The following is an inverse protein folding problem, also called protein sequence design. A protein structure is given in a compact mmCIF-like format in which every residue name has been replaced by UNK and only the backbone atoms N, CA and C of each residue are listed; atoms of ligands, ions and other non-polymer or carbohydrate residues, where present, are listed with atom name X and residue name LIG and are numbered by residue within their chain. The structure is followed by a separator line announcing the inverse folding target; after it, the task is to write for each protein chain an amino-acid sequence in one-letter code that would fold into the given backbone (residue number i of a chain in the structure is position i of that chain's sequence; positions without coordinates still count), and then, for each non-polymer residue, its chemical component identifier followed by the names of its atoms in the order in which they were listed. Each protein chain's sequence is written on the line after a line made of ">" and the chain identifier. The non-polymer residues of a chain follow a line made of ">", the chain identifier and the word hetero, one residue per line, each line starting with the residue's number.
data_IF_678451983615
#
_entry.id   IF_678451983615
#
_cell.length_a   1.000
_cell.length_b   1.000
_cell.length_c   1.000
_cell.angle_alpha   90.00
_cell.angle_beta   90.00
_cell.angle_gamma   90.00
#
_symmetry.space_group_name_H-M   'P 1'
#
loop_
_entity.id
_entity.type
_entity.pdbx_description
1 polymer ?
#
# COMPACT_ATOMS: atom_id res chain seq x y z
N UNK A 1 -15.16 -35.02 -34.49
CA UNK A 1 -14.29 -35.09 -33.36
C UNK A 1 -12.26 -35.68 -33.80
N UNK A 2 -12.24 -36.90 -34.44
CA UNK A 2 -10.66 -36.95 -34.13
C UNK A 2 -9.78 -36.32 -35.28
N UNK A 3 -10.53 -35.51 -36.57
CA UNK A 3 -9.98 -34.14 -36.55
C UNK A 3 -10.12 -33.42 -36.34
N UNK A 4 -10.94 -32.68 -34.82
CA UNK A 4 -10.69 -31.63 -34.23
C UNK A 4 -9.86 -31.48 -33.18
N UNK A 5 -9.59 -32.98 -32.98
CA UNK A 5 -8.48 -33.11 -32.04
C UNK A 5 -7.11 -32.99 -32.70
N UNK A 6 -6.92 -33.44 -34.01
CA UNK A 6 -5.51 -33.01 -34.58
C UNK A 6 -5.45 -31.68 -35.24
N UNK A 7 -6.74 -31.01 -34.94
CA UNK A 7 -6.42 -29.63 -35.64
C UNK A 7 -6.10 -28.75 -34.29
N UNK A 8 -6.68 -29.22 -32.86
CA UNK A 8 -6.54 -28.68 -31.77
C UNK A 8 -4.50 -29.13 -31.46
N UNK A 9 -4.38 -29.93 -31.48
CA UNK A 9 -3.03 -30.51 -30.83
C UNK A 9 -2.08 -29.77 -32.05
N UNK A 10 -2.08 -29.62 -33.45
CA UNK A 10 -1.38 -28.88 -34.56
C UNK A 10 -1.22 -27.15 -33.89
N UNK A 11 -2.98 -27.02 -33.71
CA UNK A 11 -2.51 -25.45 -33.36
C UNK A 11 -2.05 -24.76 -31.80
N UNK A 12 -1.65 -26.26 -30.82
CA UNK A 12 -0.69 -26.57 -30.07
C UNK A 12 0.50 -26.36 -29.97
N UNK A 13 0.86 -27.26 -30.70
CA UNK A 13 2.26 -26.99 -31.04
C UNK A 13 2.89 -25.88 -32.10
N UNK A 14 1.52 -25.58 -32.47
CA UNK A 14 1.77 -24.23 -33.41
C UNK A 14 2.52 -22.63 -32.58
N UNK A 15 1.36 -22.50 -31.69
CA UNK A 15 1.57 -21.48 -30.28
C UNK A 15 2.48 -22.01 -29.06
N UNK A 16 2.93 -23.18 -29.40
CA UNK A 16 3.43 -23.70 -27.94
C UNK A 16 5.08 -22.68 -27.97
N UNK A 17 5.64 -21.45 -28.35
CA UNK A 17 6.34 -20.49 -27.81
C UNK A 17 6.85 -20.30 -26.69
N UNK A 18 8.38 -20.18 -26.61
CA UNK A 18 8.79 -19.84 -24.97
C UNK A 18 8.52 -18.82 -24.93
N UNK A 19 7.99 -18.44 -23.57
CA UNK A 19 8.06 -17.04 -22.77
C UNK A 19 8.97 -16.65 -21.75
N UNK A 20 9.22 -15.64 -21.12
CA UNK A 20 9.67 -14.98 -20.43
C UNK A 20 8.92 -15.44 -19.14
N UNK A 21 9.50 -16.10 -18.30
CA UNK A 21 9.44 -16.89 -17.02
C UNK A 21 10.26 -15.67 -15.89
N UNK A 22 9.46 -14.86 -15.20
CA UNK A 22 9.83 -13.44 -14.46
C UNK A 22 9.56 -14.04 -13.20
N UNK A 23 10.06 -12.89 -11.98
CA UNK A 23 9.57 -13.13 -10.51
C UNK A 23 9.58 -11.66 -10.24
N UNK A 24 8.74 -11.12 -9.47
CA UNK A 24 8.23 -10.01 -9.13
C UNK A 24 7.88 -10.02 -7.77
N UNK A 25 8.47 -9.52 -6.74
CA UNK A 25 7.95 -9.13 -5.75
C UNK A 25 7.60 -7.90 -5.60
N UNK A 26 6.37 -7.79 -4.60
CA UNK A 26 5.46 -6.80 -4.68
C UNK A 26 5.18 -6.30 -3.15
N UNK A 27 5.55 -5.20 -2.14
CA UNK A 27 5.02 -4.79 -1.16
C UNK A 27 4.30 -3.97 -1.22
N UNK A 28 3.71 -4.06 -0.08
CA UNK A 28 1.98 -3.33 0.09
C UNK A 28 2.33 -2.11 0.75
N UNK A 29 3.31 -1.76 1.54
CA UNK A 29 3.56 -0.64 2.17
C UNK A 29 4.08 0.34 0.61
N UNK A 30 4.66 -0.31 -0.69
CA UNK A 30 5.14 0.61 -1.64
C UNK A 30 3.80 1.00 -2.45
N UNK A 31 3.02 0.08 -2.68
CA UNK A 31 1.66 0.29 -3.46
C UNK A 31 0.66 0.62 -3.07
N UNK A 32 0.07 0.47 -1.55
CA UNK A 32 -0.96 1.36 -0.88
C UNK A 32 -0.61 1.03 0.52
N UNK A 33 0.16 2.02 1.21
CA UNK A 33 0.34 2.01 2.42
C UNK A 33 -0.59 2.48 3.45
N UNK A 34 -1.82 2.52 2.60
CA UNK A 34 -3.17 3.05 3.36
C UNK A 34 -3.73 1.70 3.59
N UNK A 35 -3.68 0.96 2.90
CA UNK A 35 -4.31 -0.53 3.04
C UNK A 35 -3.55 -1.44 4.04
N UNK A 36 -1.96 -1.17 3.96
CA UNK A 36 -1.23 -2.00 5.46
C UNK A 36 -2.07 -1.02 7.09
N UNK A 37 -2.51 0.42 6.57
CA UNK A 37 -2.56 0.60 8.13
C UNK A 37 -4.11 -0.04 8.07
N UNK A 38 -4.59 -0.15 6.95
CA UNK A 38 -6.14 -0.89 7.26
C UNK A 38 -5.71 -2.47 7.80
N UNK A 39 -5.06 -2.39 7.19
CA UNK A 39 -4.57 -4.25 7.63
C UNK A 39 -3.81 -4.60 9.06
N UNK A 40 -3.43 -3.95 9.66
CA UNK A 40 -2.95 -3.59 10.83
C UNK A 40 -3.76 -3.73 12.05
N UNK A 41 -5.00 -2.84 11.23
CA UNK A 41 -6.01 -2.45 12.75
C UNK A 41 -7.57 -3.49 12.46
N UNK A 42 -8.01 -4.00 11.38
CA UNK A 42 -8.98 -4.47 11.16
C UNK A 42 -8.67 -6.22 10.37
N UNK A 43 -7.68 -6.51 10.41
CA UNK A 43 -7.51 -7.42 9.74
C UNK A 43 -7.78 -8.02 8.67
N UNK A 44 -8.40 -6.82 7.71
CA UNK A 44 -8.57 -6.80 6.67
C UNK A 44 -8.04 -6.09 5.37
N UNK A 45 -7.68 -6.31 4.28
CA UNK A 45 -7.89 -5.41 3.29
C UNK A 45 -7.40 -5.73 2.05
N UNK A 46 -7.96 -4.78 1.00
CA UNK A 46 -8.01 -4.97 -0.18
C UNK A 46 -6.76 -3.81 -0.67
N UNK A 47 -6.06 -4.33 -2.00
CA UNK A 47 -5.36 -3.80 -2.73
C UNK A 47 -4.86 -4.24 -4.24
N UNK A 48 -4.90 -3.30 -5.26
CA UNK A 48 -4.24 -3.77 -6.53
C UNK A 48 -3.12 -4.14 -6.39
N UNK A 49 -2.65 -4.60 -7.29
CA UNK A 49 -1.34 -5.00 -8.38
C UNK A 49 -1.22 -4.29 -9.48
N UNK A 50 -0.75 -2.95 -10.14
CA UNK A 50 -0.95 -2.54 -11.33
C UNK A 50 0.07 -2.86 -12.37
N UNK A 51 -0.35 -2.43 -13.69
CA UNK A 51 0.48 -3.07 -14.38
C UNK A 51 1.82 -2.21 -14.78
N UNK A 52 1.88 -1.12 -14.25
CA UNK A 52 3.36 -0.13 -14.32
C UNK A 52 4.38 -1.02 -13.36
N UNK A 53 3.90 -1.51 -12.04
CA UNK A 53 4.89 -2.16 -11.44
C UNK A 53 5.81 -2.97 -12.16
N UNK A 54 5.43 -3.91 -13.41
CA UNK A 54 5.99 -4.90 -14.16
C UNK A 54 7.03 -3.71 -15.04
N UNK A 55 6.49 -2.77 -15.57
CA UNK A 55 7.13 -1.91 -16.62
C UNK A 55 7.97 -1.30 -16.15
N UNK A 56 8.70 -0.89 -14.55
CA UNK A 56 9.63 -0.82 -14.17
C UNK A 56 11.08 -1.58 -14.25
N UNK A 57 10.65 -2.94 -14.44
CA UNK A 57 11.56 -3.72 -14.78
C UNK A 57 11.93 -4.35 -16.42
N UNK A 58 10.50 -4.44 -16.45
CA UNK A 58 10.34 -4.62 -17.88
C UNK A 58 9.21 -4.10 -19.14
N UNK A 59 9.44 -2.52 -19.66
CA UNK A 59 8.80 -1.72 -20.09
C UNK A 59 8.48 -2.62 -21.50
N UNK A 60 7.69 -2.86 -21.56
CA UNK A 60 6.76 -3.15 -23.59
C UNK A 60 6.69 -4.79 -23.05
N UNK A 61 6.62 -5.48 -22.34
CA UNK A 61 6.24 -6.86 -22.23
C UNK A 61 4.87 -7.13 -21.92
N UNK A 62 3.80 -7.97 -22.63
CA UNK A 62 2.46 -7.76 -22.96
C UNK A 62 2.41 -9.31 -22.09
N UNK A 63 1.27 -9.94 -22.37
CA UNK A 63 0.91 -11.22 -21.93
C UNK A 63 0.87 -11.97 -20.60
N UNK A 64 1.29 -10.78 -19.17
CA UNK A 64 1.92 -11.07 -18.03
C UNK A 64 0.52 -11.78 -17.57
N UNK A 65 1.14 -13.34 -17.38
CA UNK A 65 0.22 -14.64 -16.87
C UNK A 65 0.78 -14.65 -15.54
N UNK A 66 0.15 -15.09 -14.43
CA UNK A 66 0.71 -15.17 -13.27
C UNK A 66 0.94 -16.68 -13.31
N UNK A 67 1.88 -17.65 -12.81
CA UNK A 67 1.93 -19.28 -12.92
C UNK A 67 2.16 -19.18 -11.53
N UNK A 68 2.40 -18.87 -10.21
CA UNK A 68 2.58 -19.06 -8.88
C UNK A 68 2.50 -18.22 -8.19
N UNK A 69 1.82 -17.47 -6.95
CA UNK A 69 1.74 -16.32 -6.41
C UNK A 69 2.20 -17.05 -4.84
N UNK A 70 3.40 -16.30 -4.13
CA UNK A 70 3.37 -16.60 -2.63
C UNK A 70 3.48 -15.67 -1.88
N UNK A 71 2.64 -15.83 -0.71
CA UNK A 71 2.84 -14.70 0.47
C UNK A 71 3.91 -14.77 1.72
N UNK A 72 4.27 -13.14 1.85
CA UNK A 72 4.87 -13.54 3.29
C UNK A 72 5.04 -12.15 3.89
N UNK A 73 4.46 -11.92 5.39
CA UNK A 73 4.62 -10.68 5.78
C UNK A 73 5.12 -11.13 7.23
N UNK A 74 6.37 -10.34 7.25
CA UNK A 74 7.36 -10.20 8.56
C UNK A 74 6.36 -9.58 9.10
N UNK A 75 6.45 -9.83 10.54
CA UNK A 75 5.79 -9.26 11.92
C UNK A 75 6.59 -9.92 13.12
N UNK A 76 6.32 -9.12 14.22
CA UNK A 76 7.05 -10.01 15.71
C UNK A 76 6.09 -10.61 15.95
N UNK A 77 5.83 -12.16 15.63
CA UNK A 77 5.31 -13.11 16.50
C UNK A 77 6.00 -14.07 17.56
N UNK A 78 5.35 -14.62 18.44
CA UNK A 78 6.10 -15.50 19.60
C UNK A 78 6.05 -16.77 19.21
N UNK A 79 7.00 -17.74 19.61
CA UNK A 79 7.56 -18.87 19.14
C UNK A 79 6.33 -19.41 18.89
N UNK A 80 6.37 -20.85 17.84
CA UNK A 80 5.26 -21.26 17.12
C UNK A 80 3.94 -20.35 17.29
N UNK A 81 3.91 -19.31 17.16
CA UNK A 81 2.43 -18.74 16.11
C UNK A 81 2.81 -18.08 15.06
N UNK A 82 1.81 -18.88 14.35
CA UNK A 82 2.10 -18.76 12.59
C UNK A 82 1.49 -17.55 12.00
N UNK A 83 1.97 -16.76 11.11
CA UNK A 83 1.75 -15.75 10.76
C UNK A 83 0.52 -15.90 9.84
N UNK A 84 -0.37 -16.72 9.77
CA UNK A 84 -1.13 -17.38 8.84
C UNK A 84 -2.22 -16.89 8.36
N UNK A 85 -2.12 -16.09 7.02
CA UNK A 85 -3.60 -15.50 6.23
C UNK A 85 -4.30 -15.87 5.13
N UNK A 86 -5.60 -15.17 5.01
CA UNK A 86 -6.23 -16.14 3.55
C UNK A 86 -5.87 -14.53 1.82
N UNK A 87 -5.42 -15.26 1.15
CA UNK A 87 -5.05 -15.04 0.43
C UNK A 87 -5.85 -14.92 -0.50
N UNK A 88 -6.81 -13.46 -1.46
CA UNK A 88 -8.09 -14.15 -2.15
C UNK A 88 -7.29 -13.46 -3.44
N UNK A 89 -7.81 -13.72 -4.88
CA UNK A 89 -8.12 -13.02 -5.99
C UNK A 89 -9.28 -12.88 -6.21
N UNK A 90 -9.44 -11.08 -6.40
CA UNK A 90 -10.70 -10.87 -6.61
C UNK A 90 -11.08 -10.73 -8.12
N UNK A 91 -10.31 -10.35 -8.52
CA UNK A 91 -10.46 -9.66 -10.24
C UNK A 91 -8.92 -9.72 -10.98
N UNK A 92 -8.80 -10.69 -12.24
CA UNK A 92 -7.58 -9.74 -12.92
C UNK A 92 -8.09 -9.68 -14.21
N UNK A 93 -6.76 -8.85 -14.78
CA UNK A 93 -6.88 -8.24 -16.20
C UNK A 93 -5.52 -8.87 -17.11
N UNK A 94 -5.72 -9.11 -18.35
CA UNK A 94 -4.34 -9.14 -18.74
C UNK A 94 -3.98 -8.25 -20.50
N UNK A 95 -2.80 -7.92 -20.08
CA UNK A 95 -2.96 -6.74 -21.87
C UNK A 95 -2.77 -7.96 -22.82
N UNK A 96 -3.52 -8.26 -24.02
CA UNK A 96 -3.00 -9.23 -24.83
C UNK A 96 -2.30 -9.04 -26.12
N UNK A 97 -2.74 -7.32 -26.36
CA UNK A 97 -2.02 -6.56 -27.41
C UNK A 97 -1.29 -5.47 -27.17
N UNK A 98 -0.45 -5.26 -27.97
CA UNK A 98 0.40 -4.03 -27.59
C UNK A 98 -0.27 -2.82 -28.81
N UNK A 99 0.46 -1.55 -28.72
CA UNK A 99 0.12 -0.49 -29.41
C UNK A 99 -1.29 0.18 -28.90
N UNK A 100 -1.37 1.51 -29.52
CA UNK A 100 -2.29 2.39 -28.31
C UNK A 100 -1.97 3.12 -27.74
N UNK A 101 -2.05 4.25 -27.12
CA UNK A 101 -2.16 4.82 -25.90
C UNK A 101 -2.41 3.52 -24.54
N UNK A 102 -0.68 3.65 -23.42
CA UNK A 102 -0.67 3.36 -22.53
C UNK A 102 -1.54 2.77 -21.67
N UNK A 103 -2.76 3.99 -21.34
CA UNK A 103 -4.23 4.05 -20.60
C UNK A 103 -4.83 3.12 -21.07
N UNK A 104 -5.46 2.40 -20.58
CA UNK A 104 -6.81 1.42 -20.83
C UNK A 104 -8.49 2.43 -21.28
N UNK A 105 -8.83 1.82 -22.43
CA UNK A 105 -9.70 3.17 -23.00
C UNK A 105 -11.11 2.27 -22.45
N UNK A 106 -12.49 2.87 -22.20
CA UNK A 106 -13.62 1.71 -22.37
C UNK A 106 -13.48 1.13 -23.43
N UNK A 107 -13.98 -0.18 -22.78
CA UNK A 107 -14.30 -1.20 -24.06
C UNK A 107 -12.74 -1.66 -24.77
N UNK A 108 -11.42 -1.35 -24.22
CA UNK A 108 -10.37 -2.23 -24.87
C UNK A 108 -10.17 -3.21 -24.94
N UNK A 109 -9.80 -3.95 -26.47
CA UNK A 109 -9.77 -4.81 -26.82
C UNK A 109 -8.46 -5.68 -26.61
N UNK A 110 -7.51 -4.63 -26.13
CA UNK A 110 -6.39 -4.80 -25.76
C UNK A 110 -6.07 -5.64 -24.15
N UNK A 111 -7.11 -5.50 -23.50
CA UNK A 111 -7.31 -6.04 -21.93
C UNK A 111 -8.75 -7.34 -22.19
N UNK A 112 -7.74 -7.93 -21.77
CA UNK A 112 -8.98 -9.71 -21.42
C UNK A 112 -9.10 -9.47 -19.44
N UNK A 113 -10.51 -9.63 -19.43
CA UNK A 113 -10.75 -9.50 -17.72
C UNK A 113 -11.10 -10.80 -17.65
N UNK A 114 -10.75 -11.46 -16.03
CA UNK A 114 -11.58 -12.39 -15.22
C UNK A 114 -12.26 -12.40 -14.41
N UNK A 115 -13.21 -12.48 -14.37
CA UNK A 115 -14.32 -12.30 -13.37
C UNK A 115 -15.04 -13.42 -13.15
N UNK A 116 -14.92 -13.76 -11.92
CA UNK A 116 -15.96 -14.95 -11.51
C UNK A 116 -14.83 -16.02 -11.19
N UNK A 117 -13.80 -16.13 -11.27
CA UNK A 117 -13.66 -17.09 -10.33
C UNK A 117 -12.48 -16.67 -8.96
N UNK A 118 -13.68 -16.15 -7.91
CA UNK A 118 -12.35 -16.32 -6.54
C UNK A 118 -12.03 -17.36 -6.17
N UNK A 119 -10.71 -17.04 -5.88
CA UNK A 119 -9.71 -18.22 -6.06
C UNK A 119 -9.00 -17.46 -4.37
N UNK A 120 -8.92 -18.84 -3.85
CA UNK A 120 -7.75 -18.29 -2.18
C UNK A 120 -6.96 -19.61 -1.58
N UNK A 121 -6.26 -18.95 -1.21
CA UNK A 121 -5.19 -19.91 -0.52
C UNK A 121 -5.28 -19.58 0.95
N UNK A 122 -4.85 -20.18 1.83
CA UNK A 122 -4.15 -20.38 3.35
C UNK A 122 -3.19 -20.53 3.42
N UNK A 123 -2.74 -19.35 4.10
CA UNK A 123 -1.26 -19.91 4.57
C UNK A 123 -0.84 -20.14 5.69
N UNK A 124 0.08 -20.30 6.34
CA UNK A 124 0.62 -20.78 8.09
C UNK A 124 1.23 -20.15 8.55
N UNK A 125 2.62 -19.95 7.73
CA UNK A 125 3.81 -19.86 8.55
C UNK A 125 4.18 -18.16 8.56
N UNK A 126 3.48 -17.44 7.54
CA UNK A 126 3.71 -15.82 7.51
C UNK A 126 5.23 -15.98 6.84
N UNK A 127 5.94 -17.14 6.19
CA UNK A 127 7.04 -16.69 5.18
C UNK A 127 6.89 -17.49 3.81
N UNK A 128 7.48 -16.58 3.30
CA UNK A 128 7.20 -17.13 1.93
C UNK A 128 6.76 -18.85 1.19
N UNK A 129 5.03 -18.37 1.48
CA UNK A 129 3.90 -19.46 1.14
C UNK A 129 2.85 -19.28 0.25
N UNK A 130 3.13 -20.07 -0.58
CA UNK A 130 2.25 -20.66 -1.81
C UNK A 130 0.72 -21.36 -1.62
N UNK A 131 0.86 -21.29 -0.27
CA UNK A 131 -0.66 -22.42 0.22
C UNK A 131 -0.76 -23.71 0.27
N UNK A 132 0.20 -24.49 -0.71
CA UNK A 132 0.43 -25.59 -0.47
C UNK A 132 1.77 -26.25 0.00
N UNK A 133 1.90 -27.37 0.15
CA UNK A 133 2.87 -28.06 1.22
C UNK A 133 4.40 -28.14 0.01
N UNK A 134 3.91 -28.15 -1.30
CA UNK A 134 4.78 -28.82 -2.38
C UNK A 134 4.55 -28.24 -3.37
N UNK A 135 4.92 -27.21 -3.76
CA UNK A 135 4.18 -26.00 -5.38
C UNK A 135 5.01 -27.04 -6.15
N UNK A 136 4.69 -27.82 -7.28
CA UNK A 136 5.30 -28.61 -8.20
C UNK A 136 4.37 -27.85 -9.65
N UNK A 137 5.62 -27.26 -10.27
CA UNK A 137 5.09 -26.47 -11.81
C UNK A 137 4.83 -27.59 -12.64
N UNK A 138 5.37 -29.28 -12.43
CA UNK A 138 5.05 -30.19 -13.51
C UNK A 138 3.77 -30.93 -13.08
N UNK A 139 2.98 -30.79 -11.85
CA UNK A 139 1.69 -31.32 -11.52
C UNK A 139 0.89 -31.45 -12.80
N UNK A 140 0.06 -32.47 -12.22
CA UNK A 140 -1.22 -32.58 -13.17
C UNK A 140 -2.56 -31.77 -12.80
N UNK A 141 -2.39 -31.02 -11.88
CA UNK A 141 -2.96 -29.98 -11.27
C UNK A 141 -2.83 -28.66 -11.64
N UNK A 142 -3.14 -27.54 -12.18
CA UNK A 142 -2.80 -26.14 -12.47
C UNK A 142 -2.70 -25.62 -10.86
N UNK A 143 -1.57 -24.77 -10.72
CA UNK A 143 -1.08 -24.14 -9.25
C UNK A 143 -2.11 -22.80 -9.24
N UNK A 144 -2.46 -22.80 -7.64
CA UNK A 144 -3.29 -21.53 -7.75
C UNK A 144 -3.15 -20.11 -8.43
N UNK A 145 -4.16 -19.32 -8.61
CA UNK A 145 -3.82 -18.19 -9.21
C UNK A 145 -3.36 -18.67 -10.35
N UNK A 146 -3.04 -19.92 -11.34
CA UNK A 146 -2.16 -20.01 -12.63
C UNK A 146 -3.09 -19.77 -13.65
N UNK A 147 -2.74 -18.96 -14.28
CA UNK A 147 -3.01 -18.46 -15.43
C UNK A 147 -3.79 -16.92 -15.61
N UNK A 148 -4.09 -16.39 -14.18
CA UNK A 148 -4.56 -15.37 -13.87
C UNK A 148 -3.57 -14.08 -14.66
N UNK A 149 -4.41 -12.54 -14.90
CA UNK A 149 -3.80 -12.11 -15.27
C UNK A 149 -2.73 -11.41 -14.07
N UNK A 150 -1.60 -10.41 -14.82
CA UNK A 150 -0.85 -9.89 -13.54
C UNK A 150 -1.09 -8.67 -13.11
N UNK A 151 -2.54 -7.85 -13.75
CA UNK A 151 -2.95 -7.27 -13.08
C UNK A 151 -4.16 -7.06 -12.41
N UNK A 152 -3.95 -6.92 -11.24
CA UNK A 152 -4.85 -8.33 -10.17
C UNK A 152 -5.56 -7.32 -9.04
N UNK A 153 -6.68 -7.54 -8.28
CA UNK A 153 -6.86 -6.92 -6.93
C UNK A 153 -7.09 -8.39 -6.05
N UNK A 154 -6.57 -7.63 -5.18
CA UNK A 154 -6.04 -9.34 -3.86
C UNK A 154 -6.97 -8.79 -2.51
N UNK A 155 -7.62 -9.52 -1.72
CA UNK A 155 -7.93 -9.44 -0.41
C UNK A 155 -6.65 -10.00 0.48
N UNK A 156 -6.95 -9.75 1.91
CA UNK A 156 -6.45 -10.40 2.41
C UNK A 156 -7.05 -10.65 3.59
N UNK A 157 -6.84 -11.37 4.84
CA UNK A 157 -7.61 -11.32 5.74
C UNK A 157 -7.05 -12.41 6.81
N UNK A 158 -6.95 -12.10 7.99
CA UNK A 158 -6.21 -12.26 8.98
C UNK A 158 -7.17 -12.75 10.14
N UNK A 159 -7.86 -13.53 10.93
CA UNK A 159 -8.32 -13.22 12.62
C UNK A 159 -8.32 -12.26 12.99
N UNK A 160 -9.47 -11.46 13.06
CA UNK A 160 -9.61 -10.28 13.72
C UNK A 160 -10.19 -10.63 14.91
N UNK A 161 -11.17 -11.42 15.30
CA UNK A 161 -11.65 -11.69 16.94
C UNK A 161 -10.73 -12.28 17.88
N UNK A 162 -9.28 -13.01 17.50
CA UNK A 162 -8.44 -13.62 18.04
C UNK A 162 -6.89 -13.73 17.43
N UNK A 163 -6.94 -12.61 17.71
CA UNK A 163 -5.34 -12.14 17.05
C UNK A 163 -4.26 -12.67 18.04
N UNK A 164 -3.67 -13.40 17.64
CA UNK A 164 -2.46 -14.49 18.10
C UNK A 164 -1.16 -13.89 18.32
N UNK A 165 -0.70 -12.99 17.46
CA UNK A 165 -0.06 -11.57 17.97
C UNK A 165 -0.19 -10.47 17.54
N UNK A 166 0.64 -9.37 17.71
CA UNK A 166 0.16 -7.92 17.40
C UNK A 166 0.33 -7.42 15.76
N UNK A 167 -0.78 -7.13 15.57
CA UNK A 167 -0.86 -6.91 14.26
C UNK A 167 -0.28 -4.85 14.00
N UNK A 168 -0.12 -4.56 14.43
CA UNK A 168 0.64 -3.46 14.35
C UNK A 168 2.33 -3.64 14.24
N UNK A 169 2.58 -5.01 14.56
CA UNK A 169 3.98 -5.33 14.36
C UNK A 169 3.88 -5.86 12.77
N UNK A 170 3.07 -5.86 11.77
CA UNK A 170 3.10 -6.18 10.60
C UNK A 170 3.73 -5.32 10.02
N UNK A 171 5.35 -5.51 9.97
CA UNK A 171 6.32 -4.31 8.78
C UNK A 171 5.33 -4.23 7.18
N UNK A 172 5.16 -5.54 6.58
CA UNK A 172 4.73 -5.13 5.24
C UNK A 172 3.76 -6.62 4.94
N UNK A 173 3.32 -6.49 4.08
CA UNK A 173 2.91 -7.62 3.19
C UNK A 173 2.96 -7.50 1.76
N UNK A 174 4.49 -9.24 1.94
CA UNK A 174 5.16 -9.35 0.33
C UNK A 174 4.64 -10.28 -0.71
N UNK A 175 4.11 -9.73 -1.62
CA UNK A 175 3.53 -10.60 -2.81
C UNK A 175 4.69 -11.01 -3.88
N UNK A 176 5.00 -12.07 -3.35
CA UNK A 176 6.25 -13.25 -4.61
C UNK A 176 5.10 -13.60 -5.86
N UNK A 177 5.13 -12.98 -7.10
CA UNK A 177 4.68 -13.37 -8.19
C UNK A 177 5.47 -13.57 -9.20
N UNK A 178 5.67 -15.19 -9.64
CA UNK A 178 6.00 -15.31 -10.46
C UNK A 178 4.90 -15.36 -11.83
N UNK A 179 5.33 -15.17 -13.11
CA UNK A 179 4.36 -15.02 -13.81
C UNK A 179 5.77 -15.27 -15.17
N UNK A 180 4.18 -15.39 -16.31
CA UNK A 180 4.89 -15.49 -17.87
C UNK A 180 4.49 -14.04 -18.63
N UNK A 181 5.64 -13.80 -19.86
CA UNK A 181 5.42 -12.61 -20.40
C UNK A 181 5.93 -12.79 -21.91
N UNK A 182 5.38 -12.23 -22.84
CA UNK A 182 5.95 -11.53 -24.13
C UNK A 182 6.10 -10.44 -24.11
N UNK A 183 7.37 -10.70 -25.42
CA UNK A 183 7.78 -9.17 -25.93
C UNK A 183 6.55 -8.57 -26.95
N UNK A 184 6.29 -7.36 -26.56
CA UNK A 184 5.07 -6.12 -27.11
C UNK A 184 5.82 -5.36 -27.79
N UNK A 185 6.95 -5.16 -27.66
CA UNK A 185 7.85 -4.56 -29.40
C UNK A 185 8.20 -2.90 -28.55
N UNK A 186 8.79 -2.44 -29.46
CA UNK A 186 9.54 -0.71 -28.61
C UNK A 186 8.02 0.03 -28.51
N UNK A 187 6.75 -0.08 -29.42
CA UNK A 187 6.05 1.22 -29.28
C UNK A 187 5.20 0.86 -27.93
N UNK A 188 5.11 -0.75 -27.62
CA UNK A 188 4.62 -0.17 -26.25
C UNK A 188 5.35 0.00 -25.00
N UNK A 189 7.04 -0.55 -25.13
CA UNK A 189 7.96 -0.26 -24.36
C UNK A 189 7.82 1.84 -23.94
N UNK A 190 7.59 2.22 -25.36
CA UNK A 190 7.76 3.73 -25.24
C UNK A 190 6.56 4.50 -25.00
N UNK A 191 4.75 3.91 -24.76
CA UNK A 191 4.23 3.56 -24.24
C UNK A 191 4.31 3.89 -22.65
N UNK A 192 4.84 2.41 -22.35
CA UNK A 192 4.61 2.32 -21.31
C UNK A 192 6.03 3.29 -19.98
N UNK A 193 6.83 3.42 -20.89
CA UNK A 193 7.74 5.01 -20.30
C UNK A 193 7.85 6.18 -20.48
N UNK A 194 6.62 6.70 -21.71
CA UNK A 194 6.12 7.31 -21.69
C UNK A 194 5.20 8.06 -20.92
N UNK A 195 4.51 6.55 -19.86
CA UNK A 195 3.00 6.87 -19.19
C UNK A 195 4.12 6.91 -17.83
N UNK A 196 5.36 5.94 -17.34
CA UNK A 196 5.69 6.21 -16.30
C UNK A 196 6.35 7.56 -16.03
N UNK A 197 7.09 8.31 -17.06
CA UNK A 197 7.68 9.59 -17.35
C UNK A 197 6.22 10.55 -17.49
N UNK A 198 5.75 9.98 -17.61
CA UNK A 198 4.26 11.02 -17.42
C UNK A 198 3.94 11.16 -15.59
N UNK A 199 3.95 12.49 -15.27
CA UNK A 199 4.07 12.76 -14.07
C UNK A 199 2.58 12.76 -13.84
N UNK A 200 1.43 12.77 -14.94
CA UNK A 200 0.12 12.61 -14.20
C UNK A 200 -0.31 11.06 -14.22
N UNK A 201 0.42 9.95 -14.94
CA UNK A 201 -0.03 8.66 -14.84
C UNK A 201 0.73 8.12 -13.76
N UNK A 202 2.23 8.59 -13.33
CA UNK A 202 2.68 8.02 -12.15
C UNK A 202 2.02 8.42 -10.77
N UNK A 203 1.50 9.32 -10.66
CA UNK A 203 0.85 9.84 -9.67
C UNK A 203 -0.95 9.25 -9.48
N UNK A 204 -1.51 8.95 -10.98
CA UNK A 204 -2.61 7.99 -10.81
C UNK A 204 -2.16 7.30 -10.05
N UNK A 205 -1.53 6.03 -10.62
CA UNK A 205 -1.01 4.48 -10.60
C UNK A 205 -0.56 4.65 -9.33
N UNK A 206 -0.14 5.15 -8.52
CA UNK A 206 0.41 4.95 -6.68
C UNK A 206 -0.59 5.65 -5.77
N UNK A 207 -1.30 6.61 -6.06
CA UNK A 207 -2.30 7.30 -5.06
C UNK A 207 -3.82 7.07 -5.00
N UNK A 208 -4.67 6.11 -6.65
CA UNK A 208 -5.98 6.01 -6.21
C UNK A 208 -6.46 4.81 -5.75
N UNK A 209 -5.73 4.16 -5.30
CA UNK A 209 -5.74 2.98 -4.05
C UNK A 209 -5.63 4.28 -2.29
N UNK A 210 -4.94 4.37 -2.25
CA UNK A 210 -4.50 5.06 -0.71
C UNK A 210 -5.50 6.43 -0.58
N UNK A 211 -6.31 7.01 -1.94
CA UNK A 211 -7.49 8.03 -1.94
C UNK A 211 -6.85 9.61 -1.81
N UNK A 212 -5.62 9.65 -2.49
CA UNK A 212 -4.60 11.12 -2.09
C UNK A 212 -4.22 11.10 -3.69
N UNK A 213 -3.63 12.20 -4.15
CA UNK A 213 -3.47 12.19 -6.03
C UNK A 213 -1.99 12.53 -5.49
N UNK A 214 -1.32 11.43 -5.97
CA UNK A 214 0.07 10.87 -6.73
C UNK A 214 0.69 9.75 -5.81
N UNK A 215 1.84 9.61 -5.66
CA UNK A 215 2.39 8.58 -5.00
C UNK A 215 2.02 8.61 -3.19
N UNK A 216 2.26 7.79 -3.20
CA UNK A 216 2.04 7.73 -1.07
C UNK A 216 3.09 6.24 -0.75
N UNK A 217 3.63 7.27 0.72
CA UNK A 217 4.47 6.42 1.01
C UNK A 217 4.44 6.38 2.48
N UNK A 218 4.25 5.37 3.88
CA UNK A 218 4.13 5.02 4.88
C UNK A 218 5.07 5.88 5.95
N UNK A 219 5.17 6.21 6.51
CA UNK A 219 5.84 7.06 8.07
C UNK A 219 5.75 6.37 9.32
N UNK A 220 6.26 6.30 10.45
CA UNK A 220 5.61 5.91 11.69
C UNK A 220 6.45 6.90 12.61
N UNK A 221 5.62 7.36 12.95
CA UNK A 221 6.36 8.91 14.22
C UNK A 221 6.97 7.59 15.10
N UNK A 222 6.86 6.87 15.86
CA UNK A 222 7.71 6.09 16.94
C UNK A 222 8.79 5.33 16.03
N UNK A 223 9.21 5.26 15.10
CA UNK A 223 10.37 5.07 14.35
C UNK A 223 10.99 6.14 13.09
N UNK A 224 10.27 6.46 12.69
CA UNK A 224 11.28 7.56 11.82
C UNK A 224 11.64 9.12 12.52
N UNK A 225 10.23 9.02 13.48
CA UNK A 225 10.21 10.21 14.06
C UNK A 225 10.32 10.41 15.99
N UNK A 226 11.57 9.42 16.29
CA UNK A 226 10.99 8.85 17.41
C UNK A 226 11.03 9.79 18.81
N UNK A 227 12.36 10.56 18.76
CA UNK A 227 12.16 11.58 19.38
C UNK A 227 11.01 12.85 19.74
N UNK A 228 11.04 13.24 18.44
CA UNK A 228 9.69 13.86 18.55
C UNK A 228 8.55 13.62 18.84
N UNK A 229 8.31 12.29 18.47
CA UNK A 229 7.42 11.73 19.10
C UNK A 229 7.11 11.06 21.26
N UNK A 230 8.50 11.37 21.04
CA UNK A 230 8.55 10.83 22.81
C UNK A 230 8.15 12.33 23.21
N UNK A 231 8.89 13.12 22.56
CA UNK A 231 8.44 14.55 22.88
C UNK A 231 7.23 14.84 23.18
N UNK A 232 6.36 14.74 21.76
CA UNK A 232 5.12 15.18 22.03
C UNK A 232 4.17 14.35 22.66
N UNK A 233 4.44 13.47 23.27
CA UNK A 233 3.60 12.78 24.30
C UNK A 233 4.35 12.64 25.63
N UNK A 234 5.67 13.14 25.89
CA UNK A 234 6.26 13.15 27.60
C UNK A 234 6.74 14.81 27.69
N UNK A 235 6.32 15.54 27.23
CA UNK A 235 6.82 17.00 27.28
C UNK A 235 5.67 17.26 28.16
N UNK A 236 6.54 17.43 29.65
CA UNK A 236 6.15 17.65 31.08
C UNK A 236 6.03 19.40 31.29
N UNK A 237 5.05 20.07 32.41
CA UNK A 237 4.67 21.46 32.37
C UNK A 237 4.41 22.09 31.29
N UNK A 238 2.94 22.68 31.90
CA UNK A 238 2.83 24.31 31.40
C UNK A 238 2.50 25.02 30.15
N UNK A 239 2.73 23.70 29.00
CA UNK A 239 2.67 24.08 27.65
C UNK A 239 1.23 24.03 27.07
N UNK A 240 0.85 24.62 26.46
CA UNK A 240 -0.67 25.48 26.16
C UNK A 240 -0.79 24.17 24.71
N UNK A 241 0.26 24.31 23.81
CA UNK A 241 0.32 23.67 22.70
C UNK A 241 0.92 22.75 22.30
N UNK A 242 1.34 21.43 22.35
CA UNK A 242 2.47 20.51 22.04
C UNK A 242 2.51 20.49 20.67
N UNK A 243 3.94 19.85 20.05
CA UNK A 243 3.95 20.10 18.58
C UNK A 243 4.76 18.88 18.12
N UNK A 244 4.62 18.50 17.33
CA UNK A 244 5.09 17.22 16.61
C UNK A 244 5.75 17.75 15.46
N UNK A 245 7.29 17.86 15.15
CA UNK A 245 7.69 18.16 14.09
C UNK A 245 7.96 17.06 13.14
N UNK A 246 7.64 16.67 11.83
CA UNK A 246 7.88 15.81 11.12
C UNK A 246 8.99 16.65 9.69
N UNK A 247 10.03 16.21 9.82
CA UNK A 247 10.79 16.52 8.80
C UNK A 247 10.60 15.49 7.63
N UNK A 248 10.26 15.66 6.43
CA UNK A 248 9.70 15.15 5.30
C UNK A 248 10.92 15.84 4.02
N UNK A 249 12.10 16.08 5.02
CA UNK A 249 12.97 16.48 3.02
C UNK A 249 13.46 15.33 2.42
N UNK A 250 13.65 15.94 1.46
CA UNK A 250 13.55 15.33 -0.58
C UNK A 250 14.21 13.89 -0.26
N UNK A 251 15.48 13.60 0.47
CA UNK A 251 16.03 12.22 0.71
C UNK A 251 15.07 11.48 1.74
N UNK A 252 14.04 11.49 2.20
CA UNK A 252 13.15 10.37 2.94
C UNK A 252 12.20 10.07 1.69
N UNK A 253 12.51 10.49 0.48
CA UNK A 253 11.47 10.30 -0.98
C UNK A 253 11.97 8.73 -1.50
N UNK A 254 11.43 8.09 -2.59
CA UNK A 254 11.98 7.01 -3.09
C UNK A 254 13.05 7.99 -3.91
N UNK A 255 14.24 6.98 -4.57
CA UNK A 255 14.95 7.71 -5.17
C UNK A 255 14.66 8.57 -6.71
N UNK A 256 13.13 7.89 -7.28
CA UNK A 256 12.63 7.93 -8.83
C UNK A 256 12.58 9.17 -8.68
N UNK A 257 11.79 10.04 -7.15
CA UNK A 257 11.43 11.46 -6.67
C UNK A 257 12.26 11.74 -6.07
N UNK A 258 12.74 11.46 -5.03
CA UNK A 258 14.08 12.18 -4.39
C UNK A 258 15.27 13.49 -5.18
N UNK A 259 15.32 13.04 -6.76
CA UNK A 259 16.16 14.04 -7.41
C UNK A 259 15.06 14.74 -8.11
N UNK A 260 13.85 15.05 -8.25
CA UNK A 260 12.83 15.65 -8.88
C UNK A 260 12.88 16.57 -8.48
N UNK A 261 13.26 17.92 -9.83
CA UNK A 261 13.23 19.27 -9.22
C UNK A 261 11.47 20.17 -8.81
N UNK A 262 10.66 19.56 -8.79
CA UNK A 262 9.24 19.59 -8.81
C UNK A 262 8.67 18.85 -7.73
N UNK A 263 9.30 18.37 -6.95
CA UNK A 263 8.82 17.31 -6.31
C UNK A 263 7.83 17.75 -5.07
N UNK A 264 6.81 17.56 -4.82
CA UNK A 264 5.58 18.34 -3.84
C UNK A 264 4.93 17.44 -2.99
N UNK A 265 4.67 17.45 -1.71
CA UNK A 265 3.95 16.77 -1.11
C UNK A 265 2.35 17.60 -1.40
N UNK A 266 1.46 16.71 -1.66
CA UNK A 266 0.30 17.00 -2.14
C UNK A 266 -0.75 16.52 -1.40
N UNK A 267 -0.84 15.89 -0.24
CA UNK A 267 -1.39 15.60 1.07
C UNK A 267 -0.41 14.96 1.87
N UNK A 268 -1.35 15.05 2.85
CA UNK A 268 -0.91 14.05 4.60
C UNK A 268 -2.43 13.30 4.86
N UNK A 269 -2.47 12.42 5.19
CA UNK A 269 -3.37 11.41 6.12
C UNK A 269 -2.57 11.10 7.41
N UNK A 270 -2.97 11.43 8.75
CA UNK A 270 -2.27 11.52 9.68
C UNK A 270 -3.28 10.12 10.88
N UNK A 271 -2.84 8.93 11.18
CA UNK A 271 -3.84 8.06 11.37
C UNK A 271 -3.18 7.89 12.91
N UNK A 272 -3.88 8.02 14.22
CA UNK A 272 -3.34 8.29 15.56
C UNK A 272 -4.26 7.04 15.97
N UNK A 273 -2.94 5.82 16.36
CA UNK A 273 -3.88 4.82 16.84
C UNK A 273 -4.04 4.96 18.27
N UNK A 274 -5.49 5.21 18.88
CA UNK A 274 -5.90 5.27 19.71
C UNK A 274 -7.10 4.59 20.73
N UNK A 275 -7.76 4.21 21.32
CA UNK A 275 -8.38 3.42 22.35
C UNK A 275 -9.75 4.40 22.75
N UNK A 276 -10.82 4.73 22.09
CA UNK A 276 -12.01 5.22 22.82
C UNK A 276 -12.12 6.64 21.53
N UNK A 277 -13.75 7.11 21.75
CA UNK A 277 -13.94 8.24 20.75
C UNK A 277 -13.57 9.50 20.76
N UNK A 278 -13.22 10.16 20.11
CA UNK A 278 -12.58 11.55 20.33
C UNK A 278 -12.58 11.97 18.98
N UNK A 279 -13.33 13.06 18.91
CA UNK A 279 -12.76 14.26 18.02
C UNK A 279 -11.82 14.92 18.42
N UNK A 280 -10.49 15.31 18.13
CA UNK A 280 -9.17 16.10 18.24
C UNK A 280 -8.85 17.37 17.65
N UNK A 281 -9.72 18.38 18.29
CA UNK A 281 -8.39 19.80 17.42
C UNK A 281 -7.47 19.65 17.34
N UNK A 282 -6.89 20.12 16.16
CA UNK A 282 -5.67 19.37 16.02
C UNK A 282 -4.81 20.66 14.89
N UNK A 283 -3.92 20.84 14.55
CA UNK A 283 -3.46 22.15 13.60
C UNK A 283 -2.12 21.21 12.88
N UNK A 284 -1.58 21.68 11.66
CA UNK A 284 -0.87 21.27 10.98
C UNK A 284 -0.35 22.67 10.58
N UNK A 285 0.69 22.88 10.68
CA UNK A 285 1.91 23.91 10.13
C UNK A 285 3.10 23.56 8.98
N UNK A 286 2.78 24.17 8.06
CA UNK A 286 2.96 23.78 6.90
C UNK A 286 4.60 24.04 6.72
N UNK A 287 5.51 23.40 5.94
CA UNK A 287 7.31 23.98 5.38
C UNK A 287 7.31 25.43 4.91
N UNK A 288 6.60 25.96 4.18
CA UNK A 288 6.21 27.24 3.61
C UNK A 288 5.95 28.51 4.25
N UNK A 289 5.66 28.38 5.81
CA UNK A 289 5.64 29.62 7.43
C UNK A 289 4.66 29.97 7.04
N UNK A 290 4.02 29.75 6.66
CA UNK A 290 2.13 30.09 6.77
C UNK A 290 1.73 29.95 8.56
N UNK A 291 0.04 30.58 8.05
CA UNK A 291 -0.81 30.13 9.71
C UNK A 291 -0.68 28.60 9.44
N UNK A 292 -1.32 27.94 10.62
CA UNK A 292 -1.44 26.78 10.61
C UNK A 292 -2.54 25.85 10.29
N UNK A 293 -3.16 24.90 9.61
CA UNK A 293 -4.13 24.60 9.08
C UNK A 293 -5.16 23.86 9.84
N UNK A 294 -6.09 23.81 10.04
CA UNK A 294 -7.07 23.08 10.98
C UNK A 294 -6.48 21.56 10.13
N UNK A 295 -6.30 20.81 11.36
CA UNK A 295 -6.74 19.12 10.53
C UNK A 295 -6.91 18.43 11.80
N UNK A 296 -8.38 18.46 12.12
CA UNK A 296 -8.79 18.38 13.22
C UNK A 296 -8.97 16.69 13.04
N UNK A 297 -8.71 15.79 14.06
CA UNK A 297 -8.98 14.42 13.98
C UNK A 297 -10.45 13.77 13.93
N UNK A 298 -10.72 12.81 13.36
CA UNK A 298 -11.95 12.19 13.72
C UNK A 298 -12.04 10.74 13.57
N UNK A 299 -12.99 9.91 14.27
CA UNK A 299 -12.96 8.80 14.02
C UNK A 299 -13.07 8.05 12.81
N UNK A 300 -12.40 6.97 12.39
CA UNK A 300 -12.60 6.16 11.09
C UNK A 300 -13.19 5.04 11.55
N UNK A 301 -14.31 4.85 10.93
CA UNK A 301 -15.12 2.91 10.95
C UNK A 301 -13.93 2.34 10.19
N UNK A 302 -13.64 3.01 9.26
CA UNK A 302 -12.38 2.05 7.87
C UNK A 302 -10.87 1.85 8.87
N UNK A 303 -10.46 2.27 9.61
CA UNK A 303 -9.29 2.20 10.80
C UNK A 303 -9.64 1.52 12.17
N UNK A 304 -10.87 0.73 12.15
CA UNK A 304 -11.26 0.07 13.78
C UNK A 304 -11.59 1.44 14.50
N UNK A 305 -11.81 2.61 14.12
CA UNK A 305 -12.49 3.56 15.26
C UNK A 305 -11.08 4.70 15.50
N UNK A 306 -9.74 4.03 14.81
CA UNK A 306 -9.05 5.15 15.03
C UNK A 306 -9.21 6.43 14.48
N UNK A 307 -8.31 7.36 15.22
CA UNK A 307 -8.32 8.65 14.51
C UNK A 307 -8.13 9.42 13.51
N UNK A 308 -8.92 9.51 12.42
CA UNK A 308 -8.11 10.19 11.43
C UNK A 308 -8.40 11.47 10.90
N UNK A 309 -6.78 12.08 10.39
CA UNK A 309 -6.92 13.57 10.00
C UNK A 309 -6.13 13.61 8.75
N UNK A 310 -6.59 14.76 7.78
CA UNK A 310 -6.27 14.73 6.43
C UNK A 310 -5.92 15.94 5.56
N UNK A 311 -4.52 16.45 5.47
CA UNK A 311 -4.46 17.70 4.62
C UNK A 311 -4.40 17.05 3.48
N UNK A 312 -4.96 18.02 1.96
CA UNK A 312 -4.60 17.91 1.12
C UNK A 312 -4.08 19.41 0.39
N UNK A 313 -3.31 19.41 -0.30
CA UNK A 313 -2.74 20.78 -0.81
C UNK A 313 -1.51 20.64 -1.72
N UNK A 314 -0.49 21.44 -1.95
CA UNK A 314 0.57 20.99 -2.65
C UNK A 314 1.71 22.08 -1.81
N UNK A 315 2.50 21.31 -1.08
CA UNK A 315 4.12 22.26 -0.61
C UNK A 315 5.31 21.46 -0.50
N UNK A 316 6.71 22.30 -0.67
CA UNK A 316 7.33 21.70 -0.83
C UNK A 316 7.74 20.92 -0.04
N UNK A 317 8.64 19.71 -0.33
CA UNK A 317 9.50 18.81 0.80
C UNK A 317 10.12 19.82 1.95
N UNK A 318 9.71 19.19 3.29
CA UNK A 318 10.46 20.31 4.37
C UNK A 318 9.58 19.88 5.52
N UNK A 319 9.94 20.39 6.58
CA UNK A 319 9.26 19.80 8.21
C UNK A 319 7.86 20.20 8.10
N UNK A 320 7.27 19.39 8.10
CA UNK A 320 5.83 19.58 9.24
C UNK A 320 5.58 19.50 10.49
N UNK A 321 4.78 20.72 11.41
CA UNK A 321 4.93 20.08 12.74
C UNK A 321 2.84 20.26 13.30
N UNK A 322 3.02 19.27 13.56
CA UNK A 322 1.39 18.67 13.90
C UNK A 322 1.38 19.56 15.34
N UNK A 323 0.04 20.69 15.72
CA UNK A 323 0.33 21.14 17.12
C UNK A 323 -1.21 20.72 17.69
N UNK A 324 -1.45 20.05 18.63
CA UNK A 324 -2.66 19.99 19.69
C UNK A 324 -2.70 20.34 20.89
N UNK A 325 -3.23 21.33 21.25
CA UNK A 325 -3.55 21.87 22.56
C UNK A 325 -3.91 21.09 23.47
N UNK A 326 -3.38 21.62 24.59
CA UNK A 326 -3.54 20.54 26.02
C UNK A 326 -5.18 20.11 26.41
N UNK A 327 -6.17 21.23 26.19
CA UNK A 327 -7.38 20.73 26.51
C UNK A 327 -8.16 20.35 24.72
N UNK A 328 -7.50 19.98 23.77
CA UNK A 328 -7.88 19.70 22.70
C UNK A 328 -7.19 17.81 23.48
N UNK A 329 -6.67 17.36 24.10
CA UNK A 329 -6.45 16.08 24.61
C UNK A 329 -6.66 15.82 25.54
N UNK A 330 -7.18 16.34 26.63
CA UNK A 330 -8.28 16.49 27.68
C UNK A 330 -9.92 16.05 27.38
N UNK A 331 -10.60 16.91 25.95
CA UNK A 331 -11.67 17.08 25.54
C UNK A 331 -11.78 15.59 25.06
N UNK A 332 -10.79 14.95 24.52
CA UNK A 332 -10.82 13.96 23.76
C UNK A 332 -10.25 12.55 24.49
N UNK A 333 -10.92 12.72 26.14
CA UNK A 333 -10.54 11.52 26.95
C UNK A 333 -8.97 10.74 26.61
N UNK A 334 -8.29 10.95 25.95
CA UNK A 334 -7.16 11.02 25.70
C UNK A 334 -5.77 11.04 26.38
N UNK A 335 -6.28 12.05 27.68
CA UNK A 335 -5.43 12.56 28.45
C UNK A 335 -5.14 11.86 29.97
N UNK A 336 -4.32 12.09 30.63
CA UNK A 336 -4.17 11.79 31.79
C UNK A 336 -4.17 13.32 32.54
N UNK A 337 -4.27 13.54 33.47
CA UNK A 337 -4.62 14.37 34.46
C UNK A 337 -3.43 14.45 35.88
N UNK A 338 -2.21 15.26 35.82
CA UNK A 338 -1.31 15.25 37.25
C UNK A 338 -1.92 16.13 37.71
N UNK A 339 -0.92 16.02 39.17
CA UNK A 339 -1.52 16.61 40.29
C UNK A 339 -1.16 18.06 40.14
N UNK A 340 -0.40 18.35 39.16
CA UNK A 340 -0.62 20.21 39.01
C UNK A 340 -1.29 20.62 37.31
N UNK A 341 -2.51 19.60 37.80
CA UNK A 341 -3.80 20.46 36.81
C UNK A 341 -3.49 20.33 35.39
N UNK A 342 -2.26 19.72 34.67
CA UNK A 342 -1.78 20.39 33.30
C UNK A 342 -1.73 18.32 32.94
N UNK A 343 -2.85 18.17 32.02
CA UNK A 343 -2.71 17.14 30.62
C UNK A 343 -2.05 16.56 30.11
N UNK A 344 -1.74 15.29 29.85
CA UNK A 344 -1.16 14.86 28.94
C UNK A 344 -1.26 13.88 28.32
N UNK A 345 -0.85 13.05 27.16
CA UNK A 345 -1.23 12.25 26.14
C UNK A 345 -1.16 10.80 27.49
N UNK A 346 -2.41 9.98 27.17
CA UNK A 346 -2.06 8.67 28.37
C UNK A 346 -1.43 7.46 27.61
N UNK A 347 -0.64 6.94 27.61
CA UNK A 347 0.33 6.11 26.78
C UNK A 347 -0.65 4.67 26.44
N UNK A 348 -1.28 4.42 27.86
CA UNK A 348 -2.10 3.79 27.36
C UNK A 348 -3.41 3.27 26.24
N UNK A 349 -3.61 5.06 25.80
CA UNK A 349 -4.61 5.54 24.79
C UNK A 349 -4.27 5.50 24.01
N UNK A 350 -3.19 6.00 23.55
CA UNK A 350 -2.28 6.42 22.31
C UNK A 350 -1.19 6.13 22.17
N UNK A 351 -1.21 5.09 21.03
CA UNK A 351 0.06 4.06 20.92
C UNK A 351 1.13 4.27 19.85
N UNK A 352 0.34 5.35 18.69
CA UNK A 352 1.01 5.57 17.26
C UNK A 352 0.70 6.71 16.38
N UNK A 353 1.38 7.42 16.22
CA UNK A 353 0.91 7.97 14.86
C UNK A 353 1.79 7.86 14.02
N UNK A 354 0.52 7.05 12.44
CA UNK A 354 1.35 6.98 11.72
C UNK A 354 0.94 7.86 10.00
N UNK A 355 2.05 8.31 9.69
CA UNK A 355 1.51 9.38 8.66
C UNK A 355 1.86 8.51 7.07
N UNK A 356 1.18 8.83 6.32
CA UNK A 356 0.29 8.17 5.13
C UNK A 356 0.99 9.82 4.29
N UNK A 357 2.37 10.11 3.28
CA UNK A 357 2.70 11.23 2.72
C UNK A 357 2.25 10.88 1.20
N UNK A 358 1.34 11.77 0.78
CA UNK A 358 1.10 11.60 -0.45
C UNK A 358 2.04 12.88 -1.42
N UNK A 359 2.55 12.03 -2.26
CA UNK A 359 3.84 13.15 -3.42
C UNK A 359 3.59 12.85 -4.42
N UNK A 360 4.06 13.98 -5.19
CA UNK A 360 3.90 14.21 -6.62
C UNK A 360 4.80 15.33 -7.14
N UNK A 361 5.01 15.37 -8.71
CA UNK A 361 5.99 16.00 -9.56
C UNK A 361 5.29 16.84 -10.56
N UNK A 362 4.15 17.84 -10.47
CA UNK A 362 3.46 18.29 -11.12
C UNK A 362 3.71 18.72 -12.76
N UNK A 363 4.85 18.56 -13.01
CA UNK A 363 6.15 19.05 -14.23
C UNK A 363 5.55 18.05 -15.27
#
# INVERSE_FOLDING_TARGET
>A
LVQDLRRMDAAYLDNQEREYELTKVVSLAMIDPYALAVLRETGSCYFTVPEWIYDLDHPGQIRRRIKSVSVAMPAVAGPHVGGGCTLTLESSKLRTQAGGGYAEAADDPRFIYRYGQVERIATSSGRDSTGLFEPSLEGPRYLPFEGAGAISTWRVDLPADFRQFDYESIGDLLLTIRYTAREGGSTQAQAALASLASTSAAQTYLGQQSGGAGAAMMLRASVDFADAWYAFLREEHGVATRSLTMDLGASRFPRAFAERANLEVSGLRLILASSGPAAMAASLSLPAGGAAVASNFATSTELGGHMLASWDGAEAPGSFSLSVDESAVANAGLGTTYGDTHTRFDETKVRELVVVVFFRDPS
#
